data_IF_732044590887
#
_entry.id   IF_732044590887
#
_cell.length_a   1.000
_cell.length_b   1.000
_cell.length_c   1.000
_cell.angle_alpha   90.00
_cell.angle_beta   90.00
_cell.angle_gamma   90.00
#
_symmetry.space_group_name_H-M   'P 1'
#
loop_
_entity.id
_entity.type
_entity.pdbx_description
1 polymer ?
#
# COMPACT_ATOMS: atom_id res chain seq x y z
N UNK A 1 17.95 -15.92 14.23
CA UNK A 1 16.84 -17.12 14.41
C UNK A 1 15.20 -16.44 14.17
N UNK A 2 15.50 -14.62 14.84
CA UNK A 2 14.10 -13.89 14.50
C UNK A 2 13.25 -14.00 13.09
N UNK A 3 14.39 -13.17 12.40
CA UNK A 3 13.84 -12.83 10.78
C UNK A 3 13.24 -14.09 9.96
N UNK A 4 13.62 -15.98 9.92
CA UNK A 4 13.33 -17.00 9.32
C UNK A 4 12.14 -16.86 10.09
N UNK A 5 12.03 -16.93 11.26
CA UNK A 5 10.49 -17.49 11.81
C UNK A 5 9.60 -16.49 11.72
N UNK A 6 9.81 -14.92 11.63
CA UNK A 6 8.65 -13.98 10.72
C UNK A 6 8.45 -14.13 9.74
N UNK A 7 9.26 -14.34 8.40
CA UNK A 7 8.92 -14.53 7.16
C UNK A 7 8.25 -15.74 6.91
N UNK A 8 8.11 -16.87 7.92
CA UNK A 8 7.28 -18.29 7.84
C UNK A 8 5.78 -17.55 8.31
N UNK A 9 5.29 -17.20 8.98
CA UNK A 9 4.67 -16.89 10.02
C UNK A 9 3.47 -15.69 9.06
N UNK A 10 4.33 -14.77 8.27
CA UNK A 10 3.95 -13.84 7.23
C UNK A 10 3.30 -14.36 5.95
N UNK A 11 4.16 -16.07 5.21
CA UNK A 11 3.73 -16.82 4.23
C UNK A 11 1.95 -17.47 5.03
N UNK A 12 2.12 -18.29 5.91
CA UNK A 12 1.37 -18.43 6.48
C UNK A 12 -0.17 -17.80 7.13
N UNK A 13 0.16 -16.25 6.99
CA UNK A 13 -0.92 -15.20 7.40
C UNK A 13 -1.39 -15.10 5.68
N UNK A 14 -0.52 -14.91 5.14
CA UNK A 14 -0.77 -14.60 3.50
C UNK A 14 -1.74 -15.82 3.28
N UNK A 15 -1.43 -17.01 3.50
CA UNK A 15 -2.42 -18.10 3.17
C UNK A 15 -3.70 -18.26 3.62
N UNK A 16 -3.50 -17.71 5.13
CA UNK A 16 -5.36 -18.15 5.74
C UNK A 16 -5.93 -16.36 4.69
N UNK A 17 -5.01 -15.13 4.47
CA UNK A 17 -5.47 -14.33 3.88
C UNK A 17 -6.23 -14.62 2.39
N UNK A 18 -5.83 -15.61 1.69
CA UNK A 18 -6.02 -15.84 0.41
C UNK A 18 -6.82 -16.68 0.69
N UNK A 19 -7.18 -17.82 1.88
CA UNK A 19 -8.14 -18.46 2.30
C UNK A 19 -9.17 -18.00 2.82
N UNK A 20 -9.63 -16.83 2.97
CA UNK A 20 -10.66 -15.82 3.89
C UNK A 20 -10.92 -16.24 5.11
N UNK A 21 -9.93 -16.97 5.96
CA UNK A 21 -9.45 -17.35 7.35
C UNK A 21 -8.97 -16.06 7.78
N UNK A 22 -9.89 -14.66 8.03
CA UNK A 22 -9.33 -13.47 8.15
C UNK A 22 -9.24 -13.80 9.89
N UNK A 23 -10.07 -14.07 10.56
CA UNK A 23 -9.86 -14.05 11.81
C UNK A 23 -8.35 -15.22 12.32
N UNK A 24 -7.93 -16.65 11.90
CA UNK A 24 -6.72 -17.28 11.62
C UNK A 24 -5.67 -16.06 11.61
N UNK A 25 -5.50 -15.32 10.86
CA UNK A 25 -4.83 -14.52 9.92
C UNK A 25 -4.16 -13.37 10.90
N UNK A 26 -5.65 -12.79 11.60
CA UNK A 26 -5.92 -11.78 12.56
C UNK A 26 -4.54 -11.93 13.80
N UNK A 27 -4.83 -13.58 14.59
CA UNK A 27 -4.31 -13.39 15.34
C UNK A 27 -2.69 -13.65 15.08
N UNK A 28 -2.44 -14.43 13.59
CA UNK A 28 -0.91 -14.28 13.56
C UNK A 28 -0.08 -13.20 13.40
N UNK A 29 -0.82 -11.94 13.20
CA UNK A 29 -0.42 -11.17 12.25
C UNK A 29 -0.84 -10.02 13.74
N UNK A 30 -1.48 -10.05 14.40
CA UNK A 30 -1.01 -9.11 15.91
C UNK A 30 0.04 -9.58 16.84
N UNK A 31 0.42 -11.23 16.55
CA UNK A 31 1.46 -11.64 17.26
C UNK A 31 2.99 -11.23 16.47
N UNK A 32 2.76 -11.15 15.63
CA UNK A 32 4.01 -10.57 14.30
C UNK A 32 3.86 -9.04 14.60
N UNK A 33 2.89 -8.33 14.89
CA UNK A 33 2.85 -6.81 15.01
C UNK A 33 3.58 -6.46 16.12
N UNK A 34 3.75 -7.60 17.65
CA UNK A 34 4.00 -6.92 18.57
C UNK A 34 5.63 -7.70 18.53
N UNK A 35 5.72 -8.30 17.85
CA UNK A 35 7.34 -9.04 17.72
C UNK A 35 8.20 -8.11 16.67
N UNK A 36 7.40 -7.48 16.01
CA UNK A 36 7.78 -6.95 14.58
C UNK A 36 7.41 -5.31 14.39
N UNK A 37 7.07 -4.12 15.72
CA UNK A 37 6.58 -3.24 15.47
C UNK A 37 7.03 -2.46 14.24
N UNK A 38 8.33 -2.58 13.53
CA UNK A 38 8.90 -1.51 12.83
C UNK A 38 8.43 -2.21 11.09
N UNK A 39 7.99 -3.55 11.30
CA UNK A 39 7.81 -3.74 9.95
C UNK A 39 6.80 -3.44 9.08
N UNK A 40 7.05 -2.66 8.51
CA UNK A 40 5.65 -2.23 7.18
C UNK A 40 4.99 -3.48 6.64
N UNK A 41 5.83 -4.56 6.42
CA UNK A 41 5.33 -5.95 5.46
C UNK A 41 4.07 -6.13 6.68
N UNK A 42 4.16 -6.51 7.97
CA UNK A 42 3.55 -6.65 8.75
C UNK A 42 2.26 -5.45 9.31
N UNK A 43 2.69 -4.93 9.27
CA UNK A 43 1.73 -3.71 9.07
C UNK A 43 0.52 -3.42 7.77
N UNK A 44 1.19 -3.47 7.02
CA UNK A 44 0.19 -3.63 5.92
C UNK A 44 -0.97 -5.15 5.65
N UNK A 45 -0.36 -6.49 5.87
CA UNK A 45 -0.95 -7.61 5.98
C UNK A 45 -1.94 -7.45 7.67
N UNK A 46 -1.63 -6.78 8.00
CA UNK A 46 -2.69 -6.34 8.88
C UNK A 46 -3.81 -5.21 8.93
N UNK A 47 -3.65 -4.31 8.07
CA UNK A 47 -4.14 -3.39 7.74
C UNK A 47 -5.60 -3.63 6.83
N UNK A 48 -5.38 -4.86 5.52
CA UNK A 48 -5.70 -5.76 5.11
C UNK A 48 -7.12 -6.64 5.96
N UNK A 49 -5.93 -7.32 6.80
CA UNK A 49 -6.86 -8.21 7.75
C UNK A 49 -7.95 -7.06 8.30
N UNK A 50 -7.82 -6.69 9.18
CA UNK A 50 -8.81 -5.85 9.65
C UNK A 50 -10.33 -5.04 8.48
N UNK A 51 -9.44 -4.44 7.57
CA UNK A 51 -10.33 -4.14 6.24
C UNK A 51 -11.28 -5.14 6.16
N UNK A 52 -10.60 -6.37 5.74
CA UNK A 52 -11.51 -7.56 5.91
C UNK A 52 -12.94 -8.19 6.54
N UNK A 53 -12.50 -7.97 7.78
CA UNK A 53 -13.20 -8.46 9.14
C UNK A 53 -14.14 -6.97 9.07
N UNK A 54 -14.42 -5.99 8.77
CA UNK A 54 -14.99 -4.25 9.33
C UNK A 54 -14.14 -3.72 10.04
N UNK A 55 -13.26 -3.92 10.69
CA UNK A 55 -12.71 -3.08 11.93
C UNK A 55 -12.07 -2.13 10.82
N UNK A 56 -12.31 -1.15 10.55
CA UNK A 56 -11.90 0.07 9.83
C UNK A 56 -11.00 1.22 10.09
N UNK A 57 -11.59 1.72 11.10
CA UNK A 57 -10.68 2.40 11.99
C UNK A 57 -9.13 1.78 12.36
N UNK A 58 -8.95 0.34 12.96
CA UNK A 58 -7.61 -0.46 13.16
C UNK A 58 -7.03 -0.22 11.73
N UNK A 59 -7.57 -0.65 10.79
CA UNK A 59 -7.35 -1.26 9.10
C UNK A 59 -6.48 0.12 8.96
N UNK A 60 -7.30 1.11 9.42
CA UNK A 60 -6.67 2.57 8.67
C UNK A 60 -5.08 3.06 9.71
N UNK A 61 -5.65 2.72 10.81
CA UNK A 61 -4.11 3.04 11.73
C UNK A 61 -3.15 2.31 11.37
N UNK A 62 -3.47 1.22 11.05
CA UNK A 62 -2.20 -0.24 10.26
C UNK A 62 -1.62 0.15 9.15
N UNK A 63 -2.53 0.94 8.24
CA UNK A 63 -2.36 1.56 6.90
C UNK A 63 -1.39 2.93 7.04
N UNK A 64 -1.92 3.79 7.46
CA UNK A 64 -0.85 4.71 7.73
C UNK A 64 0.60 4.31 8.50
N UNK A 65 0.48 3.66 10.06
CA UNK A 65 1.78 3.09 10.54
C UNK A 65 2.88 2.39 9.39
N UNK A 66 2.47 1.86 8.39
CA UNK A 66 3.17 1.47 7.34
C UNK A 66 3.74 2.63 6.42
N UNK A 67 2.68 3.52 6.19
CA UNK A 67 3.42 4.52 5.45
C UNK A 67 4.22 5.19 6.37
N UNK A 68 4.55 5.68 7.51
CA UNK A 68 5.48 6.00 8.33
C UNK A 68 6.76 5.57 8.50
N UNK A 69 6.55 4.33 8.38
CA UNK A 69 7.84 2.84 8.75
C UNK A 69 8.26 2.59 7.51
N UNK A 70 7.65 3.42 6.23
CA UNK A 70 8.66 3.47 4.70
C UNK A 70 9.28 4.45 4.70
N UNK A 71 10.28 4.91 5.26
CA UNK A 71 11.59 5.63 5.51
C UNK A 71 10.98 5.87 3.44
N UNK A 72 11.08 7.30 3.07
CA UNK A 72 11.32 7.93 1.79
C UNK A 72 13.06 7.90 1.16
N UNK A 73 13.29 6.45 1.13
CA UNK A 73 14.23 6.01 -0.08
C UNK A 73 14.10 6.36 -0.92
N UNK A 74 14.02 6.77 -2.43
CA UNK A 74 14.04 6.98 -3.74
C UNK A 74 13.81 5.89 -4.77
N UNK A 75 13.77 4.82 -3.96
CA UNK A 75 14.05 3.33 -3.69
C UNK A 75 12.56 2.90 -5.11
N UNK A 76 12.51 2.30 -5.90
CA UNK A 76 11.73 1.70 -6.54
C UNK A 76 10.67 0.37 -5.41
N UNK A 77 11.61 -0.30 -4.93
CA UNK A 77 10.65 -1.10 -3.61
C UNK A 77 9.49 0.02 -2.83
N UNK A 78 10.14 1.21 -2.65
CA UNK A 78 9.71 2.18 -1.66
C UNK A 78 8.55 2.13 -2.25
N UNK A 79 8.53 2.54 -3.48
CA UNK A 79 7.41 3.29 -4.05
C UNK A 79 6.22 1.68 -4.40
N UNK A 80 6.53 1.01 -4.49
CA UNK A 80 5.88 -0.08 -4.53
C UNK A 80 5.10 -0.90 -3.56
N UNK A 81 5.68 -0.53 -2.26
CA UNK A 81 5.34 -0.80 -0.93
C UNK A 81 4.00 0.44 -0.26
N UNK A 82 4.50 1.95 -0.59
CA UNK A 82 3.72 3.17 -0.61
C UNK A 82 2.62 2.42 -1.61
N UNK A 83 2.71 2.41 -2.45
CA UNK A 83 1.27 2.48 -3.40
C UNK A 83 0.36 1.17 -2.42
N UNK A 84 0.91 0.28 -2.18
CA UNK A 84 -0.21 -1.27 -1.33
C UNK A 84 -0.65 -0.31 -0.34
N UNK A 85 -0.32 0.52 1.04
CA UNK A 85 -0.71 0.86 1.77
C UNK A 85 -1.59 2.33 1.75
N UNK A 86 -1.30 3.37 0.34
CA UNK A 86 -2.27 4.12 0.07
C UNK A 86 -3.83 3.68 -0.69
N UNK A 87 -3.68 2.56 -1.37
CA UNK A 87 -4.95 2.03 -1.32
C UNK A 87 -5.07 1.45 -0.22
N UNK A 88 -5.05 0.53 0.64
CA UNK A 88 -5.54 0.15 2.18
C UNK A 88 -5.80 0.77 2.72
N UNK A 89 -5.40 2.26 2.93
CA UNK A 89 -5.97 3.92 3.70
C UNK A 89 -6.90 3.92 2.94
N UNK A 90 -7.00 4.51 1.35
CA UNK A 90 -8.23 4.91 0.83
C UNK A 90 -9.40 3.78 0.89
N UNK A 91 -9.01 2.99 0.56
CA UNK A 91 -10.21 1.57 0.81
C UNK A 91 -11.02 1.89 2.19
N UNK A 92 -10.13 2.05 3.33
CA UNK A 92 -10.47 2.28 4.95
C UNK A 92 -11.24 3.52 5.37
N UNK A 93 -10.90 4.64 4.90
CA UNK A 93 -11.54 5.80 4.97
C UNK A 93 -12.66 5.93 3.92
N UNK A 94 -13.11 4.99 2.58
CA UNK A 94 -14.07 4.85 2.03
C UNK A 94 -15.21 4.13 2.76
N UNK A 95 -14.61 3.55 3.22
CA UNK A 95 -15.43 2.16 4.26
C UNK A 95 -15.85 2.94 5.53
N UNK A 96 -15.25 4.40 5.99
CA UNK A 96 -15.75 5.14 7.53
C UNK A 96 -16.36 6.44 6.96
N UNK A 97 -16.74 6.87 5.30
CA UNK A 97 -17.61 8.15 4.52
C UNK A 97 -16.53 8.85 4.42
N UNK A 98 -15.18 8.74 4.98
CA UNK A 98 -14.43 9.65 4.37
C UNK A 98 -14.10 9.96 3.03
N UNK A 99 -14.84 10.69 2.53
CA UNK A 99 -15.11 10.19 0.82
C UNK A 99 -13.86 11.34 0.71
N UNK A 100 -13.42 12.35 1.03
CA UNK A 100 -12.60 13.38 0.31
C UNK A 100 -10.92 12.73 0.42
N UNK A 101 -10.88 12.72 1.63
CA UNK A 101 -9.61 11.78 2.16
C UNK A 101 -9.24 10.18 1.68
N UNK A 102 -10.63 9.66 1.06
CA UNK A 102 -10.17 8.47 0.25
C UNK A 102 -9.90 8.71 -1.06
N UNK A 103 -10.86 9.88 -1.75
CA UNK A 103 -10.13 10.32 -3.13
C UNK A 103 -8.92 10.94 -2.89
N UNK A 104 -7.66 11.62 -1.78
CA UNK A 104 -6.67 12.24 -2.12
C UNK A 104 -5.92 10.24 -1.84
N UNK A 105 -6.18 9.42 -0.92
CA UNK A 105 -4.99 8.39 -0.56
C UNK A 105 -5.11 7.16 -2.19
N UNK A 106 -6.28 7.49 -2.94
CA UNK A 106 -6.48 6.77 -4.34
C UNK A 106 -5.96 7.16 -5.33
N UNK A 107 -5.76 9.21 -5.51
CA UNK A 107 -5.27 9.60 -6.33
C UNK A 107 -3.69 9.46 -6.54
N UNK A 108 -2.94 9.20 -5.33
CA UNK A 108 -1.71 9.12 -4.85
C UNK A 108 -1.37 7.74 -5.85
N UNK A 109 -2.42 6.32 -4.95
CA UNK A 109 -2.17 5.52 -5.67
C UNK A 109 -2.48 4.98 -7.54
N UNK A 110 -3.04 5.77 -7.95
CA UNK A 110 -3.41 6.03 -9.29
C UNK A 110 -2.41 7.02 -10.26
N UNK A 111 -2.24 8.02 -9.69
CA UNK A 111 -0.84 8.84 -10.58
C UNK A 111 0.00 8.03 -10.07
N UNK A 112 0.17 7.32 -9.71
CA UNK A 112 1.70 6.16 -9.50
C UNK A 112 1.93 5.07 -10.62
N UNK A 113 0.57 4.45 -10.57
CA UNK A 113 0.27 3.69 -11.86
C UNK A 113 0.09 3.60 -13.45
N UNK A 114 0.27 4.90 -13.40
CA UNK A 114 0.21 5.68 -14.75
C UNK A 114 1.63 5.38 -15.47
N UNK A 115 1.98 4.77 -16.32
CA UNK A 115 3.47 4.80 -16.89
C UNK A 115 3.53 6.49 -17.85
N UNK A 116 4.24 7.13 -17.08
CA UNK A 116 4.82 8.43 -17.79
C UNK A 116 4.69 8.65 -19.36
N UNK A 117 3.56 8.50 -19.72
CA UNK A 117 3.26 8.58 -20.94
C UNK A 117 4.28 9.86 -21.58
N UNK A 118 5.75 9.61 -22.18
CA UNK A 118 6.34 10.23 -22.80
C UNK A 118 5.78 11.83 -23.44
N UNK A 119 5.74 12.71 -22.72
CA UNK A 119 5.11 14.00 -23.42
C UNK A 119 4.63 13.93 -24.69
N UNK A 120 3.40 14.56 -25.22
CA UNK A 120 3.28 13.99 -26.20
C UNK A 120 4.00 15.12 -27.81
N UNK A 121 4.73 13.91 -28.60
CA UNK A 121 5.46 14.71 -29.41
C UNK A 121 4.76 14.92 -30.61
N UNK A 122 4.54 16.71 -30.52
CA UNK A 122 4.24 17.39 -31.69
C UNK A 122 5.29 17.19 -33.08
N UNK A 123 4.73 15.97 -34.36
CA UNK A 123 5.81 16.15 -34.79
C UNK A 123 5.31 17.90 -35.91
N UNK A 124 6.52 18.20 -36.16
CA UNK A 124 6.55 19.84 -36.60
C UNK A 124 6.59 19.14 -38.66
N UNK A 125 5.99 19.50 -39.39
CA UNK A 125 6.10 19.39 -40.32
C UNK A 125 7.20 18.97 -41.12
N UNK A 126 8.45 18.97 -40.39
CA UNK A 126 9.89 19.15 -40.97
C UNK A 126 10.37 18.34 -40.26
N UNK A 127 9.97 17.32 -40.10
CA UNK A 127 10.70 15.70 -39.23
C UNK A 127 11.36 16.21 -37.85
N UNK A 128 11.53 17.14 -37.29
CA UNK A 128 11.92 17.83 -36.22
C UNK A 128 11.01 17.94 -35.03
N UNK A 129 11.23 16.91 -34.29
CA UNK A 129 10.60 16.73 -32.92
C UNK A 129 11.02 17.35 -32.15
N UNK A 130 9.98 18.49 -31.00
CA UNK A 130 10.65 18.64 -29.45
C UNK A 130 9.82 18.68 -28.81
N UNK A 131 10.60 18.43 -27.56
CA UNK A 131 9.59 17.89 -26.46
C UNK A 131 9.20 19.64 -25.83
N UNK A 132 7.92 19.16 -25.44
CA UNK A 132 7.17 20.07 -24.66
C UNK A 132 6.69 20.03 -23.11
N UNK A 133 7.63 20.99 -22.39
CA UNK A 133 7.49 21.10 -21.43
C UNK A 133 6.55 21.05 -20.43
N UNK A 134 5.45 20.48 -19.42
CA UNK A 134 4.85 20.73 -19.04
C UNK A 134 4.74 21.67 -18.33
N UNK A 135 3.94 23.02 -17.96
CA UNK A 135 3.54 23.57 -16.63
C UNK A 135 3.15 23.19 -15.75
#
# INVERSE_FOLDING_TARGET
MRESQKEYLLILAHLFLEHEHFEKARILLVALRELFPADPGVARALSYCYYRLGFYEEALGEAEASLEMDMPDDSARSMAVANISHFLRGKALWALGREEEAQDALSLYFSRQQPRLPAPRVELPNGAARAVSPF
#
